data_IF_363405387486
#
_entry.id   IF_363405387486
#
_cell.length_a   1.000
_cell.length_b   1.000
_cell.length_c   1.000
_cell.angle_alpha   90.00
_cell.angle_beta   90.00
_cell.angle_gamma   90.00
#
_symmetry.space_group_name_H-M   'P 1'
#
loop_
_entity.id
_entity.type
_entity.pdbx_description
1 polymer ?
#
# COMPACT_ATOMS: atom_id res chain seq x y z
N UNK A 1 17.19 -49.69 -47.18
CA UNK A 1 16.43 -49.67 -46.47
C UNK A 1 16.47 -48.88 -44.74
N UNK A 2 15.92 -47.34 -45.55
CA UNK A 2 16.07 -45.95 -44.67
C UNK A 2 14.39 -46.02 -43.82
N UNK A 3 14.95 -45.91 -42.49
CA UNK A 3 13.68 -45.66 -41.69
C UNK A 3 13.31 -44.27 -41.84
N UNK A 4 12.59 -43.39 -42.12
CA UNK A 4 12.61 -42.37 -41.97
C UNK A 4 11.78 -42.05 -40.69
N UNK A 5 12.40 -42.46 -39.75
CA UNK A 5 10.77 -41.98 -38.47
C UNK A 5 10.91 -40.74 -38.44
N UNK A 6 9.58 -40.80 -38.74
CA UNK A 6 9.10 -39.17 -38.93
C UNK A 6 8.63 -38.97 -36.93
N UNK A 7 9.69 -37.64 -36.60
CA UNK A 7 9.36 -37.26 -35.38
C UNK A 7 8.38 -36.27 -35.74
N UNK A 8 6.94 -36.55 -35.30
CA UNK A 8 6.29 -34.84 -35.70
C UNK A 8 6.66 -34.41 -34.05
N UNK A 9 7.39 -32.86 -33.89
CA UNK A 9 8.15 -32.25 -32.81
C UNK A 9 6.13 -31.87 -33.09
N UNK A 10 5.39 -31.83 -31.89
CA UNK A 10 3.96 -31.15 -32.35
C UNK A 10 4.49 -29.90 -31.25
N UNK A 11 4.78 -28.33 -31.42
CA UNK A 11 5.07 -27.64 -30.89
C UNK A 11 3.83 -26.66 -30.46
N UNK A 12 3.17 -27.19 -29.31
CA UNK A 12 2.45 -26.15 -28.41
C UNK A 12 2.83 -24.64 -28.27
N UNK A 13 2.69 -23.95 -29.17
CA UNK A 13 2.91 -22.56 -28.67
C UNK A 13 1.62 -21.90 -28.02
N UNK A 14 2.06 -21.70 -26.89
CA UNK A 14 0.68 -21.32 -25.93
C UNK A 14 0.82 -19.91 -26.09
N UNK A 15 -0.05 -19.29 -26.46
CA UNK A 15 -0.44 -17.51 -26.79
C UNK A 15 -0.59 -17.16 -25.53
N UNK A 16 0.26 -17.14 -24.28
CA UNK A 16 0.13 -16.26 -23.16
C UNK A 16 0.17 -14.44 -23.57
N UNK A 17 -0.99 -13.72 -23.54
CA UNK A 17 -1.11 -12.77 -23.76
C UNK A 17 -0.82 -11.41 -22.50
N UNK A 18 0.34 -11.21 -22.70
CA UNK A 18 1.11 -10.55 -21.56
C UNK A 18 0.62 -9.33 -21.08
N UNK A 19 -0.07 -8.25 -20.26
CA UNK A 19 -0.91 -7.08 -20.36
C UNK A 19 0.48 -6.64 -19.40
N UNK A 20 1.28 -5.08 -19.87
CA UNK A 20 1.70 -4.83 -19.03
C UNK A 20 0.97 -3.58 -18.04
N UNK A 21 1.53 -3.04 -17.11
CA UNK A 21 0.99 -2.19 -16.05
C UNK A 21 1.38 -0.44 -16.09
N UNK A 22 0.75 0.22 -16.95
CA UNK A 22 1.19 1.35 -16.86
C UNK A 22 1.24 2.30 -15.82
N UNK A 23 0.24 2.44 -15.34
CA UNK A 23 0.22 3.35 -13.73
C UNK A 23 -0.84 2.95 -13.07
N UNK A 24 -0.73 3.09 -12.09
CA UNK A 24 -2.05 2.59 -10.78
C UNK A 24 -2.04 4.27 -9.64
N UNK A 25 -3.17 4.15 -9.39
CA UNK A 25 -3.74 5.45 -8.77
C UNK A 25 -4.22 4.43 -7.40
N UNK A 26 -3.67 5.13 -6.12
CA UNK A 26 -4.06 4.90 -5.01
C UNK A 26 -4.51 5.38 -4.26
N UNK A 27 -6.31 5.37 -4.13
CA UNK A 27 -6.63 6.15 -2.68
C UNK A 27 -6.83 4.75 -1.88
N UNK A 28 -5.87 5.80 -0.91
CA UNK A 28 -6.06 5.05 0.55
C UNK A 28 -6.63 5.76 1.61
N UNK A 29 -6.96 5.67 2.47
CA UNK A 29 -7.80 6.33 3.57
C UNK A 29 -6.39 6.03 4.52
N UNK A 30 -6.47 7.05 5.62
CA UNK A 30 -6.10 6.86 6.84
C UNK A 30 -6.12 5.90 7.65
N UNK A 31 -5.21 5.38 8.26
CA UNK A 31 -4.74 4.73 9.34
C UNK A 31 -5.69 4.74 10.76
N UNK A 32 -5.88 3.74 11.27
CA UNK A 32 -6.07 4.43 13.26
C UNK A 32 -5.13 5.32 13.92
N UNK A 33 -6.84 5.73 13.74
CA UNK A 33 -6.58 7.02 14.88
C UNK A 33 -7.53 7.27 15.60
N UNK A 34 -7.03 8.55 17.06
CA UNK A 34 -8.53 8.91 18.11
C UNK A 34 -9.67 9.55 17.74
N UNK A 35 -10.47 8.96 18.30
CA UNK A 35 -11.81 9.41 17.53
C UNK A 35 -11.50 11.02 17.70
N UNK A 36 -12.62 11.38 16.94
CA UNK A 36 -13.11 12.82 16.14
C UNK A 36 -13.37 13.52 17.48
N UNK A 37 -14.46 12.91 18.13
CA UNK A 37 -15.28 13.87 19.01
C UNK A 37 -14.83 13.72 20.52
N UNK A 38 -14.48 15.15 21.15
CA UNK A 38 -14.51 15.10 22.47
C UNK A 38 -15.46 14.48 23.45
N UNK A 39 -17.11 14.57 22.54
CA UNK A 39 -17.88 14.56 23.69
C UNK A 39 -18.51 13.36 23.64
N UNK A 40 -17.78 12.25 23.46
CA UNK A 40 -18.08 10.84 23.42
C UNK A 40 -19.18 10.24 25.02
N UNK A 41 -18.85 10.95 26.08
CA UNK A 41 -19.01 10.79 27.52
C UNK A 41 -20.72 11.02 27.24
N UNK A 42 -20.89 11.80 26.50
CA UNK A 42 -22.44 12.50 26.57
C UNK A 42 -23.38 11.62 26.14
N UNK A 43 -22.53 10.62 25.13
CA UNK A 43 -23.54 9.70 24.30
C UNK A 43 -23.59 7.95 25.27
N UNK A 44 -23.09 7.59 25.86
CA UNK A 44 -22.82 6.78 27.05
C UNK A 44 -22.33 6.55 28.06
N UNK A 45 -23.16 5.97 29.44
CA UNK A 45 -22.35 6.38 30.67
C UNK A 45 -21.56 5.58 31.15
N UNK A 46 -21.01 5.10 30.01
CA UNK A 46 -19.58 4.06 29.92
C UNK A 46 -18.27 4.78 29.58
N UNK A 47 -17.24 4.48 30.56
CA UNK A 47 -16.40 5.32 30.62
C UNK A 47 -15.25 5.00 29.33
N UNK A 48 -15.10 5.80 28.23
CA UNK A 48 -14.63 5.93 26.86
C UNK A 48 -12.96 5.68 26.92
N UNK A 49 -12.29 4.79 26.49
CA UNK A 49 -10.66 4.68 26.76
C UNK A 49 -9.88 6.07 26.55
N UNK A 50 -9.28 6.36 27.13
CA UNK A 50 -8.31 7.40 26.80
C UNK A 50 -6.73 7.03 25.92
N UNK A 51 -7.34 8.01 25.08
CA UNK A 51 -6.16 8.12 24.06
C UNK A 51 -4.66 8.98 24.13
N UNK A 52 -3.67 8.52 23.96
CA UNK A 52 -2.46 9.36 23.99
C UNK A 52 -2.19 10.36 23.11
N UNK A 53 -2.93 10.30 21.91
CA UNK A 53 -2.82 11.17 21.00
C UNK A 53 -3.89 12.09 20.86
N UNK A 54 -4.10 13.34 20.29
CA UNK A 54 -4.53 14.17 20.08
C UNK A 54 -6.22 13.97 19.29
N UNK A 55 -7.07 14.36 19.58
CA UNK A 55 -8.20 14.01 18.67
C UNK A 55 -8.10 14.13 17.35
N UNK A 56 -8.37 12.81 16.78
CA UNK A 56 -8.41 13.09 15.06
C UNK A 56 -7.30 12.75 14.74
N UNK A 57 -5.81 12.50 15.60
CA UNK A 57 -4.21 12.63 15.00
C UNK A 57 -4.42 10.89 15.00
N UNK A 58 -3.37 10.71 14.33
CA UNK A 58 -2.74 9.32 13.74
C UNK A 58 -2.46 8.76 15.15
N UNK A 59 -2.58 7.43 15.17
CA UNK A 59 -1.98 7.07 16.54
C UNK A 59 -0.32 6.53 16.16
N UNK A 60 0.51 6.23 17.02
CA UNK A 60 2.18 5.32 16.76
C UNK A 60 1.79 3.86 16.11
N UNK A 61 1.11 3.20 16.24
CA UNK A 61 0.48 1.64 15.75
C UNK A 61 -0.17 2.38 14.45
N UNK A 62 -0.85 3.28 14.35
CA UNK A 62 -1.70 3.51 12.91
C UNK A 62 -0.30 4.02 12.17
N UNK A 63 0.17 4.75 12.09
CA UNK A 63 1.58 4.78 11.53
C UNK A 63 2.65 3.80 11.28
N UNK A 64 2.75 2.80 12.28
CA UNK A 64 3.57 1.43 11.65
C UNK A 64 2.66 0.98 10.96
N UNK A 65 1.54 0.56 10.53
CA UNK A 65 0.65 -0.20 9.58
C UNK A 65 0.50 0.70 8.60
N UNK A 66 0.50 2.31 8.29
CA UNK A 66 0.83 2.42 6.92
C UNK A 66 2.66 2.12 6.27
N UNK A 67 3.28 2.34 7.70
CA UNK A 67 4.49 2.33 6.55
C UNK A 67 4.45 0.62 6.48
N UNK A 68 4.42 -0.47 6.73
CA UNK A 68 3.75 -1.86 6.16
C UNK A 68 3.08 -1.72 4.98
N UNK A 69 2.20 -1.69 4.80
CA UNK A 69 1.47 -0.87 3.92
C UNK A 69 2.07 -0.40 3.00
N UNK A 70 2.94 0.70 2.92
CA UNK A 70 3.50 1.69 1.69
C UNK A 70 4.68 0.42 1.43
N UNK A 71 5.54 -0.36 2.64
CA UNK A 71 6.61 -1.24 1.95
C UNK A 71 5.82 -2.74 1.06
N UNK A 72 4.56 -3.06 1.12
CA UNK A 72 4.09 -4.30 0.70
C UNK A 72 3.85 -3.90 -0.91
N UNK A 73 2.97 -2.25 -0.46
CA UNK A 73 3.27 -1.70 -2.41
C UNK A 73 3.87 -1.59 -2.68
N UNK A 74 5.26 -1.37 -2.39
CA UNK A 74 6.62 -0.70 -3.31
C UNK A 74 6.83 -2.52 -3.59
N UNK A 75 7.18 -3.59 -2.68
CA UNK A 75 7.12 -4.55 -3.19
C UNK A 75 6.62 -5.54 -4.37
N UNK A 76 5.16 -5.29 -3.87
CA UNK A 76 4.27 -5.62 -5.46
C UNK A 76 4.30 -4.85 -6.34
N UNK A 77 4.53 -3.63 -6.59
CA UNK A 77 5.01 -3.21 -7.98
C UNK A 77 6.18 -3.37 -8.66
N UNK A 78 7.50 -3.50 -7.53
CA UNK A 78 8.78 -4.36 -7.80
C UNK A 78 8.45 -5.69 -8.55
N UNK A 79 7.48 -6.42 -7.88
CA UNK A 79 7.32 -7.71 -8.90
C UNK A 79 6.97 -7.84 -9.84
N UNK A 80 5.47 -6.97 -9.89
CA UNK A 80 4.49 -6.55 -10.97
C UNK A 80 4.84 -6.36 -12.88
N UNK A 81 6.01 -4.94 -11.69
CA UNK A 81 6.31 -4.08 -12.63
C UNK A 81 8.00 -4.27 -13.41
N UNK A 82 8.72 -5.15 -12.59
CA UNK A 82 10.05 -4.89 -12.69
C UNK A 82 10.49 -3.58 -12.71
N UNK A 83 10.04 -2.90 -11.71
CA UNK A 83 11.26 -1.60 -11.43
C UNK A 83 11.85 -1.83 -10.10
N UNK A 84 13.33 -0.95 -11.04
CA UNK A 84 14.51 -1.19 -10.19
C UNK A 84 14.09 -0.61 -9.18
N UNK A 85 14.10 -0.39 -7.48
CA UNK A 85 14.07 -0.06 -6.84
C UNK A 85 14.09 1.85 -6.94
N UNK A 86 15.14 2.08 -7.33
CA UNK A 86 15.91 3.75 -7.24
C UNK A 86 14.81 3.92 -8.59
N UNK A 87 14.16 3.45 -9.43
CA UNK A 87 13.17 4.20 -10.42
C UNK A 87 11.86 4.71 -9.26
N UNK A 88 11.55 3.82 -8.46
CA UNK A 88 10.01 3.90 -7.77
C UNK A 88 10.29 5.15 -6.89
N UNK A 89 11.46 5.12 -6.24
CA UNK A 89 12.01 6.56 -5.40
C UNK A 89 11.82 7.97 -6.29
N UNK A 90 11.70 7.92 -7.92
CA UNK A 90 11.71 9.09 -8.61
C UNK A 90 10.57 9.33 -9.41
N UNK A 91 9.57 8.28 -8.67
CA UNK A 91 8.16 8.06 -9.99
C UNK A 91 6.95 7.97 -9.04
N UNK A 92 7.50 8.01 -7.73
CA UNK A 92 6.07 7.99 -6.69
C UNK A 92 5.64 9.26 -6.27
N UNK A 93 4.71 9.77 -6.58
CA UNK A 93 4.31 10.77 -6.35
C UNK A 93 2.89 10.72 -4.81
N UNK A 94 3.43 10.68 -3.93
CA UNK A 94 2.43 10.58 -2.70
C UNK A 94 1.71 11.90 -2.50
N UNK A 95 0.68 12.72 -2.68
CA UNK A 95 -0.52 13.24 -2.64
C UNK A 95 -1.17 13.10 -0.76
N UNK A 96 -0.86 13.46 -0.28
CA UNK A 96 -1.20 13.48 1.31
C UNK A 96 -2.45 14.70 1.36
N UNK A 97 -3.69 14.36 1.42
CA UNK A 97 -4.73 15.47 1.27
C UNK A 97 -4.60 16.16 3.16
N UNK A 98 -3.48 17.33 2.42
CA UNK A 98 -3.09 17.83 3.49
C UNK A 98 -4.15 18.42 5.11
N UNK A 99 -4.75 17.68 5.56
CA UNK A 99 -4.47 18.40 7.18
C UNK A 99 -3.80 18.13 7.99
N UNK A 100 -3.05 18.85 7.73
CA UNK A 100 -1.42 19.05 8.93
C UNK A 100 -1.49 18.34 10.19
N UNK A 101 -2.42 17.18 10.01
CA UNK A 101 -2.32 16.18 11.41
C UNK A 101 -1.34 14.50 10.86
N UNK A 102 -1.63 13.97 9.97
CA UNK A 102 -0.94 12.91 9.46
C UNK A 102 0.85 13.07 9.41
N UNK A 103 0.68 14.49 8.94
CA UNK A 103 2.74 14.56 8.68
C UNK A 103 3.70 14.54 9.51
N UNK A 104 2.88 15.48 11.34
CA UNK A 104 3.63 15.51 12.00
C UNK A 104 3.96 14.35 12.89
N UNK A 105 3.39 13.15 12.72
CA UNK A 105 4.15 11.65 13.64
C UNK A 105 4.77 10.83 12.62
N UNK A 106 4.93 10.74 11.28
CA UNK A 106 5.64 10.27 10.64
C UNK A 106 6.95 10.58 10.34
N UNK A 107 7.14 12.01 10.82
CA UNK A 107 8.45 12.72 11.08
C UNK A 107 9.10 12.93 12.34
N UNK A 108 8.49 12.46 13.35
CA UNK A 108 9.10 12.56 14.83
C UNK A 108 9.62 11.07 15.14
N UNK A 109 9.38 9.80 14.15
CA UNK A 109 9.75 8.86 14.68
C UNK A 109 11.25 7.98 13.51
N UNK A 110 11.14 8.93 12.50
CA UNK A 110 12.19 9.12 11.51
C UNK A 110 13.48 9.95 12.28
#
# INVERSE_FOLDING_TARGET
MVKISSFLFLVFVTFSKSYDLKQVLILSRHNIRAPLSSNLQYLSSNTWPIWNVDSAFLTAKGALLEGYMGSFISNWLVKKVCYQQDVLNKTLCMFTLTRGREQRQLQKHL
#
